data_IF_792811588363
#
_entry.id   IF_792811588363
#
_cell.length_a   1.000
_cell.length_b   1.000
_cell.length_c   1.000
_cell.angle_alpha   90.00
_cell.angle_beta   90.00
_cell.angle_gamma   90.00
#
_symmetry.space_group_name_H-M   'P 1'
#
loop_
_entity.id
_entity.type
_entity.pdbx_description
1 polymer ?
#
# COMPACT_ATOMS: atom_id res chain seq x y z
N UNK A 1 61.80 36.45 23.04
CA UNK A 1 61.12 35.47 23.01
C UNK A 1 60.25 36.17 24.30
N UNK A 2 58.60 36.95 23.96
CA UNK A 2 57.46 35.82 23.39
C UNK A 2 56.69 35.37 24.51
N UNK A 3 55.81 36.14 24.75
CA UNK A 3 54.32 35.49 24.38
C UNK A 3 53.99 35.54 26.20
N UNK A 4 52.61 35.11 26.36
CA UNK A 4 50.82 35.34 26.31
C UNK A 4 50.07 34.07 26.05
N UNK A 5 49.13 33.89 26.77
CA UNK A 5 47.90 34.93 26.96
C UNK A 5 46.55 33.71 27.62
N UNK A 6 45.53 33.91 27.97
CA UNK A 6 44.55 34.94 28.63
C UNK A 6 43.62 34.84 29.81
N UNK A 7 43.16 34.60 30.84
CA UNK A 7 41.94 35.27 31.05
C UNK A 7 40.64 34.68 30.87
N UNK A 8 39.73 35.25 32.25
CA UNK A 8 38.31 34.17 32.96
C UNK A 8 37.43 35.13 33.23
N UNK A 9 36.38 35.41 32.69
CA UNK A 9 34.77 35.55 33.45
C UNK A 9 34.45 36.06 34.97
N UNK A 10 33.69 37.21 34.47
CA UNK A 10 32.25 37.55 34.51
C UNK A 10 31.53 37.23 36.07
N UNK A 11 31.35 38.42 36.98
CA UNK A 11 30.16 39.53 36.48
C UNK A 11 28.48 38.83 35.88
N UNK A 12 27.37 39.88 36.50
CA UNK A 12 26.95 40.32 37.24
C UNK A 12 25.72 40.45 37.67
N UNK A 13 25.29 40.17 38.74
CA UNK A 13 23.33 40.65 38.91
C UNK A 13 22.54 41.65 37.92
N UNK A 14 21.39 41.17 38.37
CA UNK A 14 19.76 41.77 38.87
C UNK A 14 18.90 41.36 38.33
N UNK A 15 17.91 42.10 38.77
CA UNK A 15 16.58 41.78 39.26
C UNK A 15 15.21 41.79 38.19
N UNK A 16 14.22 41.13 38.51
CA UNK A 16 13.31 40.72 37.15
C UNK A 16 11.78 41.34 38.20
N UNK A 17 10.90 41.60 37.49
CA UNK A 17 9.82 42.40 38.43
C UNK A 17 8.39 41.56 37.77
N UNK A 18 7.71 41.24 38.18
CA UNK A 18 6.19 40.42 37.96
C UNK A 18 5.24 41.59 37.15
N UNK A 19 5.19 40.72 35.86
CA UNK A 19 4.09 41.74 35.19
C UNK A 19 3.38 40.51 34.43
N UNK A 20 2.01 40.02 35.12
CA UNK A 20 0.86 39.30 34.57
C UNK A 20 0.66 39.90 33.18
N UNK A 21 0.50 39.18 32.06
CA UNK A 21 -0.05 39.39 31.01
C UNK A 21 -0.65 38.98 30.34
N UNK A 22 -2.03 38.31 29.94
CA UNK A 22 -2.94 37.57 30.01
C UNK A 22 -2.61 37.46 28.19
N UNK A 23 -1.57 36.25 27.52
CA UNK A 23 -2.26 35.73 26.29
C UNK A 23 -3.29 34.85 25.94
N UNK A 24 -4.26 35.23 25.33
CA UNK A 24 -5.20 34.26 25.11
C UNK A 24 -4.31 33.21 24.59
N UNK A 25 -4.03 32.13 25.03
CA UNK A 25 -4.08 30.48 25.11
C UNK A 25 -5.04 30.03 24.37
N UNK A 26 -5.30 30.17 23.22
CA UNK A 26 -6.32 29.72 22.08
C UNK A 26 -5.16 28.65 21.66
N UNK A 27 -4.40 27.68 22.33
CA UNK A 27 -3.84 26.73 21.87
C UNK A 27 -5.15 25.50 21.05
N UNK A 28 -5.11 25.44 19.94
CA UNK A 28 -5.97 24.50 19.36
C UNK A 28 -5.19 23.42 19.19
N UNK A 29 -5.49 22.52 20.41
CA UNK A 29 -4.76 21.07 20.89
C UNK A 29 -5.28 20.00 19.33
N UNK A 30 -4.55 20.34 18.22
CA UNK A 30 -5.61 18.71 17.47
C UNK A 30 -4.85 17.75 17.98
N UNK A 31 -5.86 17.06 18.67
CA UNK A 31 -5.52 15.88 18.79
C UNK A 31 -5.23 14.86 17.83
N UNK A 32 -4.06 14.54 17.76
CA UNK A 32 -3.76 13.47 16.82
C UNK A 32 -3.51 12.03 17.32
N UNK A 33 -4.94 11.45 16.80
CA UNK A 33 -5.76 10.45 17.21
C UNK A 33 -5.03 9.31 16.96
N UNK A 34 -4.57 8.61 18.29
CA UNK A 34 -3.59 7.48 18.10
C UNK A 34 -4.20 6.20 18.08
N UNK A 35 -3.78 4.96 16.93
CA UNK A 35 -4.14 3.71 16.80
C UNK A 35 -4.01 2.87 17.38
N UNK A 36 -4.68 2.37 18.47
CA UNK A 36 -4.16 1.42 19.47
C UNK A 36 -4.17 -0.05 19.07
N UNK A 37 -4.33 -0.33 17.59
CA UNK A 37 -3.99 -1.10 16.71
C UNK A 37 -2.20 -1.84 16.36
N UNK A 38 -1.75 -0.56 15.88
CA UNK A 38 -0.33 -0.07 15.75
C UNK A 38 0.32 0.71 16.10
N UNK A 39 -0.34 1.76 17.28
CA UNK A 39 0.65 2.37 17.94
C UNK A 39 1.45 3.46 17.46
N UNK A 40 0.28 4.02 16.46
CA UNK A 40 1.16 5.25 15.83
C UNK A 40 -0.18 6.09 15.14
N UNK A 41 -0.30 6.95 15.01
CA UNK A 41 -1.28 8.30 14.01
C UNK A 41 -2.35 7.51 13.30
N UNK A 42 -3.31 7.73 13.18
CA UNK A 42 -4.28 7.25 12.47
C UNK A 42 -4.80 7.60 11.18
N UNK A 43 -4.31 6.83 10.49
CA UNK A 43 -4.70 6.86 9.12
C UNK A 43 -5.67 6.53 8.26
N UNK A 44 -6.64 7.34 7.36
CA UNK A 44 -7.52 7.41 8.00
C UNK A 44 -8.79 6.95 8.99
N UNK A 45 -8.86 7.93 10.19
CA UNK A 45 -9.28 6.96 11.35
C UNK A 45 -10.97 7.26 11.07
N UNK A 46 -11.10 5.70 11.15
CA UNK A 46 -12.35 4.50 11.00
C UNK A 46 -13.02 4.68 12.57
N UNK A 47 -14.49 5.30 13.11
CA UNK A 47 -15.32 4.83 14.11
C UNK A 47 -15.79 3.75 13.85
N UNK A 48 -15.61 2.56 14.85
CA UNK A 48 -16.68 1.54 14.60
C UNK A 48 -18.00 1.90 15.39
N UNK A 49 -19.21 1.13 15.15
CA UNK A 49 -20.19 1.13 16.06
C UNK A 49 -20.11 1.20 17.24
N UNK A 50 -19.00 0.61 17.94
CA UNK A 50 -18.69 1.35 19.37
C UNK A 50 -18.10 2.21 20.08
N UNK A 51 -18.28 3.81 19.25
CA UNK A 51 -17.40 4.64 19.18
C UNK A 51 -15.72 4.28 19.02
N UNK A 52 -14.97 3.45 19.16
CA UNK A 52 -14.25 2.86 19.02
C UNK A 52 -13.12 3.18 17.45
N UNK A 53 -12.01 4.25 17.59
CA UNK A 53 -11.33 4.59 16.70
C UNK A 53 -10.11 3.97 16.24
N UNK A 54 -9.87 3.56 14.54
CA UNK A 54 -8.52 3.45 14.11
C UNK A 54 -8.52 3.56 13.17
N UNK A 55 -7.03 3.50 12.14
CA UNK A 55 -6.66 3.05 10.87
C UNK A 55 -7.49 2.40 10.50
N UNK A 56 -8.02 3.31 9.35
CA UNK A 56 -8.92 2.38 8.01
C UNK A 56 -8.38 0.85 7.82
N UNK A 57 -7.34 0.45 7.88
CA UNK A 57 -6.38 -0.59 7.20
C UNK A 57 -6.49 -1.40 8.50
N UNK A 58 -6.01 -0.57 9.76
CA UNK A 58 -6.38 -1.54 10.88
C UNK A 58 -7.47 -2.22 11.12
N UNK A 59 -8.63 -1.72 11.05
CA UNK A 59 -9.77 -1.96 11.27
C UNK A 59 -10.38 -3.25 9.97
N UNK A 60 -9.42 -2.86 8.99
CA UNK A 60 -9.47 -3.96 7.72
C UNK A 60 -8.89 -5.20 7.87
N UNK A 61 -7.69 -4.99 9.08
CA UNK A 61 -7.34 -6.27 9.56
C UNK A 61 -7.37 -7.41 10.36
N UNK A 62 -8.33 -6.62 11.23
CA UNK A 62 -9.16 -6.90 12.30
C UNK A 62 -10.51 -7.32 12.06
N UNK A 63 -11.10 -7.04 11.05
CA UNK A 63 -12.58 -7.84 10.23
C UNK A 63 -12.19 -8.97 9.65
N UNK A 64 -10.83 -8.73 8.96
CA UNK A 64 -10.24 -10.26 7.83
C UNK A 64 -9.76 -11.20 9.17
N UNK A 65 -9.81 -10.83 10.51
CA UNK A 65 -9.36 -11.74 11.27
C UNK A 65 -10.49 -11.77 12.53
N UNK A 66 -10.57 -11.75 13.76
CA UNK A 66 -11.38 -11.72 14.58
C UNK A 66 -13.31 -11.17 14.20
N UNK A 67 -13.11 -10.22 13.64
CA UNK A 67 -14.22 -9.47 13.45
C UNK A 67 -14.87 -8.45 14.59
N UNK A 68 -13.93 -8.94 15.65
CA UNK A 68 -14.14 -8.11 17.02
C UNK A 68 -13.70 -6.47 17.40
N UNK A 69 -14.34 -5.60 17.89
CA UNK A 69 -12.88 -4.80 18.12
C UNK A 69 -12.18 -4.73 18.95
N UNK A 70 -10.69 -4.60 18.71
CA UNK A 70 -10.17 -4.57 19.62
C UNK A 70 -10.10 -4.48 21.18
N UNK A 71 -10.34 -3.02 21.86
CA UNK A 71 -11.00 -2.78 22.87
C UNK A 71 -12.22 -3.51 23.91
N UNK A 72 -13.04 -3.29 23.33
CA UNK A 72 -14.49 -3.49 23.59
C UNK A 72 -15.05 -4.93 23.48
N UNK A 73 -14.22 -5.49 22.41
CA UNK A 73 -14.93 -6.85 22.00
C UNK A 73 -16.25 -7.01 21.10
N UNK A 74 -16.93 -5.73 21.04
CA UNK A 74 -18.24 -5.89 19.72
C UNK A 74 -18.03 -6.12 18.75
N UNK A 75 -19.14 -7.00 18.03
CA UNK A 75 -18.73 -7.28 16.73
C UNK A 75 -18.66 -6.00 15.79
N UNK A 76 -18.08 -6.74 14.83
CA UNK A 76 -18.05 -5.01 13.14
C UNK A 76 -18.61 -5.57 12.26
N UNK A 77 -19.81 -4.64 12.05
CA UNK A 77 -20.27 -5.07 11.19
C UNK A 77 -19.72 -5.69 9.63
N UNK A 78 -20.71 -6.96 9.09
CA UNK A 78 -19.76 -6.79 7.99
C UNK A 78 -19.79 -6.37 6.67
N UNK A 79 -20.27 -5.13 6.57
CA UNK A 79 -20.53 -4.11 5.34
C UNK A 79 -19.77 -3.12 5.61
N UNK A 80 -19.17 -2.98 6.86
CA UNK A 80 -18.23 -1.18 7.18
C UNK A 80 -17.26 -1.14 6.78
N UNK A 81 -16.64 -2.37 6.08
CA UNK A 81 -15.78 -2.34 5.09
C UNK A 81 -16.20 -1.28 3.89
N UNK A 82 -17.18 -2.09 3.42
CA UNK A 82 -18.00 -0.95 2.00
C UNK A 82 -18.45 0.12 2.00
N UNK A 83 -18.56 0.58 3.81
CA UNK A 83 -19.33 1.97 4.18
C UNK A 83 -18.45 2.67 5.76
N UNK A 84 -17.35 3.10 5.84
CA UNK A 84 -16.52 3.23 6.83
C UNK A 84 -17.09 4.42 7.15
N UNK A 85 -17.45 4.67 8.77
CA UNK A 85 -17.42 5.47 9.34
C UNK A 85 -15.57 6.71 9.47
N UNK A 86 -15.61 7.21 8.04
CA UNK A 86 -14.83 7.70 8.35
C UNK A 86 -14.90 9.08 9.87
N UNK A 87 -13.50 9.55 10.26
CA UNK A 87 -13.83 10.70 11.35
C UNK A 87 -12.84 11.79 10.48
N UNK A 88 -13.49 12.88 10.08
CA UNK A 88 -12.70 14.32 9.91
C UNK A 88 -11.61 14.50 11.47
N UNK A 89 -10.65 14.96 10.67
CA UNK A 89 -9.80 15.40 11.12
C UNK A 89 -9.06 16.52 10.87
N UNK A 90 -9.45 17.86 11.44
CA UNK A 90 -8.82 19.28 10.72
C UNK A 90 -7.14 19.42 10.25
N UNK A 91 -7.56 19.33 8.37
CA UNK A 91 -6.26 18.75 7.76
C UNK A 91 -5.58 20.01 7.67
N UNK A 92 -5.61 20.97 9.00
CA UNK A 92 -4.46 22.83 8.70
C UNK A 92 -3.49 22.81 8.33
N UNK A 93 -2.43 21.04 8.39
CA UNK A 93 -1.14 21.35 8.47
C UNK A 93 -0.80 20.38 6.89
N UNK A 94 -1.65 20.60 5.89
CA UNK A 94 -1.59 19.51 4.66
C UNK A 94 -1.46 20.89 3.37
N UNK A 95 -1.15 21.72 3.38
CA UNK A 95 -1.17 22.57 2.33
C UNK A 95 0.61 24.02 2.37
N UNK A 96 0.93 23.49 3.76
CA UNK A 96 2.46 24.65 3.84
C UNK A 96 3.56 24.33 2.88
N UNK A 97 4.03 22.66 3.17
CA UNK A 97 5.17 21.96 2.15
C UNK A 97 5.18 21.41 1.16
N UNK A 98 4.26 21.73 0.00
CA UNK A 98 4.30 21.26 -1.46
C UNK A 98 5.00 22.50 -2.39
N UNK A 99 6.14 22.20 -1.69
CA UNK A 99 6.83 22.24 -3.44
C UNK A 99 7.05 21.28 -4.38
N UNK A 100 7.81 21.59 -5.95
CA UNK A 100 7.64 21.55 -6.72
C UNK A 100 8.41 19.40 -6.67
N UNK A 101 7.51 18.57 -7.12
CA UNK A 101 7.43 17.25 -7.41
C UNK A 101 7.32 16.06 -6.31
N UNK A 102 6.11 15.54 -6.14
CA UNK A 102 6.54 14.21 -5.61
C UNK A 102 5.47 12.87 -6.26
N UNK A 103 6.46 11.82 -6.53
CA UNK A 103 5.62 10.74 -7.01
C UNK A 103 4.92 9.98 -5.66
N UNK A 104 3.91 9.46 -6.64
CA UNK A 104 2.90 8.44 -5.12
C UNK A 104 3.20 7.33 -6.17
N UNK A 105 2.94 5.86 -4.78
CA UNK A 105 2.39 4.65 -4.81
C UNK A 105 1.49 4.11 -5.54
N UNK A 106 1.06 3.29 -6.46
CA UNK A 106 -0.18 3.01 -6.54
C UNK A 106 0.03 1.21 -6.74
N UNK A 107 -1.09 0.82 -6.79
CA UNK A 107 -1.58 -0.63 -7.06
C UNK A 107 -2.60 -0.85 -7.61
N UNK A 108 -2.69 -1.96 -8.41
CA UNK A 108 -3.46 -2.84 -9.43
C UNK A 108 -5.04 -2.76 -8.89
N UNK A 109 -5.49 -2.14 -8.94
CA UNK A 109 -7.43 -2.76 -8.66
C UNK A 109 -7.77 -3.20 -9.85
N UNK A 110 -9.02 -4.41 -9.74
CA UNK A 110 -9.90 -4.88 -10.44
C UNK A 110 -10.42 -3.15 -11.53
N UNK A 111 -9.79 -3.35 -12.65
CA UNK A 111 -10.19 -1.96 -13.90
C UNK A 111 -9.31 -0.84 -12.80
N UNK A 112 -8.37 -0.30 -12.77
CA UNK A 112 -7.72 1.05 -12.71
C UNK A 112 -6.64 0.65 -11.72
N UNK A 113 -6.11 1.78 -10.93
CA UNK A 113 -5.39 1.91 -10.04
C UNK A 113 -6.17 2.85 -8.78
N UNK A 114 -4.88 2.01 -7.32
CA UNK A 114 -5.21 2.59 -6.08
C UNK A 114 -4.25 3.10 -5.66
N UNK A 115 -3.92 4.43 -5.11
CA UNK A 115 -3.22 4.68 -4.43
C UNK A 115 -3.04 4.06 -3.49
N UNK A 116 -1.63 3.65 -2.88
CA UNK A 116 -1.15 3.18 -1.41
C UNK A 116 -1.10 4.74 -0.27
N UNK A 117 -2.06 4.28 1.20
CA UNK A 117 -1.26 5.07 1.95
C UNK A 117 -0.79 6.22 2.06
N UNK A 118 -0.55 6.65 2.93
CA UNK A 118 0.81 7.84 3.42
C UNK A 118 2.28 6.72 4.02
N UNK A 119 2.06 6.36 4.88
CA UNK A 119 3.02 5.52 5.69
C UNK A 119 3.25 4.29 4.66
N UNK A 120 2.71 3.45 3.93
CA UNK A 120 3.43 2.24 2.95
C UNK A 120 3.32 3.22 2.30
N UNK A 121 3.24 3.97 1.22
CA UNK A 121 4.20 4.90 0.49
C UNK A 121 5.48 4.89 0.69
N UNK A 122 5.25 6.07 2.25
CA UNK A 122 6.96 6.17 2.60
C UNK A 122 7.49 5.58 2.33
N UNK A 123 7.44 3.81 3.19
CA UNK A 123 8.34 2.73 3.46
C UNK A 123 8.00 2.10 1.59
N UNK A 124 7.47 2.06 0.62
CA UNK A 124 8.15 2.12 -0.30
C UNK A 124 8.95 2.98 -1.34
N UNK A 125 9.05 4.30 -0.94
CA UNK A 125 9.25 5.26 -1.55
C UNK A 125 11.15 5.48 -0.92
N UNK A 126 11.12 5.21 0.27
CA UNK A 126 12.18 5.07 0.95
C UNK A 126 13.22 3.72 0.71
N UNK A 127 12.39 2.44 0.48
CA UNK A 127 13.18 1.63 0.52
C UNK A 127 13.78 1.33 -1.48
N UNK A 128 12.93 2.22 -2.27
CA UNK A 128 13.00 2.24 -3.73
C UNK A 128 14.05 3.52 -4.36
N UNK A 129 14.03 4.50 -2.62
CA UNK A 129 15.10 5.64 -3.34
C UNK A 129 16.71 5.20 -2.86
N UNK A 130 16.65 4.06 -1.57
CA UNK A 130 17.35 3.87 -1.11
C UNK A 130 17.94 2.07 -2.32
N UNK A 131 17.73 2.30 -3.18
CA UNK A 131 17.99 1.42 -4.41
C UNK A 131 17.81 -0.39 -4.13
N UNK A 132 17.37 -0.73 -3.02
CA UNK A 132 16.77 -2.03 -2.24
C UNK A 132 15.80 -2.85 -3.78
N UNK A 133 16.48 -3.82 -4.08
CA UNK A 133 15.58 -4.73 -4.81
C UNK A 133 13.97 -5.41 -4.59
N UNK A 134 13.55 -5.29 -3.26
CA UNK A 134 12.35 -5.26 -2.69
C UNK A 134 12.39 -4.87 -1.40
N UNK A 135 11.08 -4.86 -1.08
CA UNK A 135 11.01 -4.22 0.88
C UNK A 135 8.95 -5.10 1.23
N UNK A 136 9.61 -5.49 2.41
CA UNK A 136 8.47 -5.98 3.59
C UNK A 136 7.27 -5.29 3.64
N UNK A 137 6.29 -4.93 3.82
CA UNK A 137 4.92 -3.97 3.99
C UNK A 137 3.98 -4.95 4.72
N UNK A 138 3.23 -4.28 5.86
CA UNK A 138 2.08 -4.53 6.86
C UNK A 138 0.96 -4.40 6.09
N UNK A 139 0.08 -4.86 5.37
CA UNK A 139 -1.40 -3.89 4.80
C UNK A 139 -2.51 -4.85 5.41
N UNK A 140 -3.19 -4.75 6.04
CA UNK A 140 -4.12 -4.99 6.37
C UNK A 140 -3.66 -6.45 7.35
N UNK A 141 -3.24 -6.57 8.53
CA UNK A 141 -2.66 -7.90 9.31
C UNK A 141 -2.14 -8.79 8.19
N UNK A 142 -1.33 -8.40 6.95
CA UNK A 142 -0.51 -9.40 6.06
C UNK A 142 0.42 -8.62 5.58
N UNK A 143 1.51 -9.86 5.74
CA UNK A 143 2.63 -9.35 5.22
C UNK A 143 2.82 -9.61 3.74
N UNK A 144 3.49 -8.14 2.53
CA UNK A 144 3.64 -8.46 1.67
C UNK A 144 5.20 -8.09 1.23
N UNK A 145 5.40 -8.68 0.11
CA UNK A 145 6.88 -7.94 -0.53
C UNK A 145 6.27 -7.32 -1.63
N UNK A 146 7.07 -6.19 -1.67
CA UNK A 146 7.02 -5.33 -2.45
C UNK A 146 8.35 -6.03 -3.39
N UNK A 147 8.44 -6.36 -4.81
CA UNK A 147 9.56 -6.15 -5.82
C UNK A 147 9.46 -5.28 -6.82
N UNK A 148 10.58 -4.45 -6.62
CA UNK A 148 10.86 -3.37 -7.57
C UNK A 148 11.62 -3.90 -9.25
N UNK A 149 12.00 -5.17 -8.98
CA UNK A 149 12.39 -5.71 -10.28
C UNK A 149 11.01 -5.90 -10.94
N UNK A 150 10.39 -6.59 -10.65
CA UNK A 150 9.10 -7.08 -11.26
C UNK A 150 7.85 -6.25 -11.50
N UNK A 151 8.11 -4.77 -10.40
CA UNK A 151 7.39 -4.54 -10.27
C UNK A 151 5.66 -4.69 -9.85
N UNK A 152 6.00 -5.54 -9.04
CA UNK A 152 4.57 -6.77 -8.38
C UNK A 152 5.02 -6.66 -6.99
N UNK A 153 3.81 -6.08 -5.83
CA UNK A 153 3.58 -6.78 -4.55
C UNK A 153 2.91 -7.76 -4.69
N UNK A 154 3.61 -9.43 -3.73
CA UNK A 154 2.84 -10.56 -3.57
C UNK A 154 2.73 -11.29 -1.91
N UNK A 155 2.01 -11.14 -1.65
CA UNK A 155 1.63 -11.52 -0.29
C UNK A 155 2.57 -12.87 0.31
N UNK A 156 3.03 -12.94 1.14
CA UNK A 156 4.37 -13.94 1.49
C UNK A 156 4.26 -15.21 1.21
N UNK A 157 3.03 -15.76 1.96
CA UNK A 157 2.67 -16.90 2.18
C UNK A 157 1.95 -17.21 1.22
N UNK A 158 1.41 -16.47 0.29
CA UNK A 158 0.54 -16.94 -0.93
C UNK A 158 0.96 -16.15 -2.40
N UNK A 159 2.00 -16.40 -3.12
CA UNK A 159 2.34 -15.54 -3.92
C UNK A 159 0.90 -15.71 -5.37
N UNK A 160 0.36 -16.58 -5.11
CA UNK A 160 -0.66 -16.18 -6.16
C UNK A 160 -1.78 -14.93 -5.70
N UNK A 161 -1.73 -14.10 -4.37
CA UNK A 161 -1.98 -13.02 -4.71
C UNK A 161 -1.20 -12.14 -4.78
N UNK A 162 -1.07 -11.90 -6.19
CA UNK A 162 -0.31 -10.18 -6.30
C UNK A 162 -1.18 -9.76 -7.43
N UNK A 163 0.14 -8.42 -7.25
CA UNK A 163 -0.77 -7.01 -8.01
C UNK A 163 0.14 -6.18 -9.04
N UNK A 164 0.04 -5.67 -9.84
CA UNK A 164 0.70 -4.85 -10.29
C UNK A 164 1.55 -3.53 -8.86
N UNK A 165 2.28 -2.88 -9.31
CA UNK A 165 2.71 -1.43 -8.61
C UNK A 165 3.29 -0.84 -9.49
N UNK A 166 3.11 0.78 -8.97
CA UNK A 166 4.19 1.80 -9.82
C UNK A 166 4.37 3.09 -8.73
N UNK A 167 5.25 3.62 -9.58
CA UNK A 167 5.59 4.91 -9.00
C UNK A 167 5.54 5.64 -10.26
N UNK A 168 4.39 6.75 -9.63
CA UNK A 168 3.48 7.49 -10.88
C UNK A 168 3.23 8.84 -10.20
N UNK A 169 3.01 10.18 -11.09
CA UNK A 169 2.67 11.57 -10.18
C UNK A 169 1.45 11.30 -9.76
N UNK A 170 1.13 12.25 -8.54
CA UNK A 170 0.17 12.37 -7.42
C UNK A 170 -1.22 12.18 -8.36
N UNK A 171 -0.98 13.15 -9.28
CA UNK A 171 -2.47 13.53 -10.38
C UNK A 171 -2.93 12.24 -11.33
N UNK A 172 -2.23 11.61 -11.46
CA UNK A 172 -2.77 10.46 -12.29
C UNK A 172 -4.25 9.65 -12.07
N UNK A 173 -5.41 8.91 -12.86
CA UNK A 173 -6.08 8.58 -12.51
C UNK A 173 -6.45 7.75 -11.55
N UNK A 174 -6.58 7.88 -10.30
CA UNK A 174 -6.72 6.51 -9.74
C UNK A 174 -8.60 6.78 -8.74
N UNK A 175 -8.70 5.20 -8.04
CA UNK A 175 -9.90 5.03 -7.70
C UNK A 175 -10.44 5.50 -5.98
N UNK A 176 -9.55 6.04 -5.76
CA UNK A 176 -8.79 6.31 -3.82
C UNK A 176 -8.12 5.94 -3.61
N UNK A 177 -7.83 5.96 -2.15
CA UNK A 177 -6.41 5.28 -1.44
C UNK A 177 -6.66 4.03 -0.31
N UNK A 178 -5.71 3.15 -0.70
CA UNK A 178 -5.88 2.02 0.24
C UNK A 178 -7.36 1.37 0.09
N UNK A 179 -8.18 1.38 -1.20
CA UNK A 179 -9.82 0.92 -0.80
C UNK A 179 -10.46 1.65 -0.22
N UNK A 180 -10.37 2.98 -0.06
CA UNK A 180 -11.27 3.87 0.48
C UNK A 180 -11.54 5.07 -1.00
N UNK A 181 -12.91 4.82 -1.31
CA UNK A 181 -13.36 5.87 -2.38
C UNK A 181 -13.92 7.02 -1.72
N UNK A 182 -12.39 8.06 -1.87
CA UNK A 182 -12.52 9.68 -1.83
C UNK A 182 -13.33 10.46 -2.72
N UNK A 183 -14.63 10.77 -2.12
CA UNK A 183 -15.20 11.11 -3.31
C UNK A 183 -14.95 12.85 -3.64
N UNK A 184 -13.87 13.03 -4.17
CA UNK A 184 -13.71 14.33 -4.60
C UNK A 184 -14.25 14.45 -5.96
N UNK A 185 -14.99 16.31 -6.79
CA UNK A 185 -15.36 16.44 -7.78
C UNK A 185 -14.86 15.98 -9.18
N UNK A 186 -13.73 15.60 -8.83
CA UNK A 186 -12.68 15.62 -10.14
C UNK A 186 -13.46 14.92 -11.10
N UNK A 187 -14.42 13.97 -11.12
CA UNK A 187 -14.99 13.50 -12.12
C UNK A 187 -15.84 14.49 -13.38
N UNK A 188 -15.97 16.11 -12.98
CA UNK A 188 -16.55 16.88 -13.68
C UNK A 188 -16.03 17.30 -15.05
N UNK A 189 -14.05 17.81 -13.55
CA UNK A 189 -12.66 18.32 -15.31
C UNK A 189 -12.74 17.89 -15.80
N UNK A 190 -12.89 16.29 -16.13
CA UNK A 190 -12.55 15.12 -17.23
C UNK A 190 -13.51 15.09 -18.05
N UNK A 191 -14.27 15.46 -18.05
CA UNK A 191 -16.13 15.49 -18.93
C UNK A 191 -15.54 17.54 -20.18
N UNK A 192 -15.20 17.97 -19.55
CA UNK A 192 -15.50 19.11 -20.17
C UNK A 192 -14.29 19.33 -21.66
N UNK A 193 -13.16 18.78 -21.19
CA UNK A 193 -11.64 18.51 -21.65
C UNK A 193 -12.26 17.07 -23.45
N UNK A 194 -13.29 17.46 -23.11
CA UNK A 194 -13.95 15.89 -24.46
C UNK A 194 -14.92 16.58 -25.18
N UNK A 195 -15.53 17.30 -24.51
CA UNK A 195 -16.49 18.50 -25.22
C UNK A 195 -16.46 19.76 -26.64
N UNK A 196 -15.44 20.37 -26.26
CA UNK A 196 -14.66 20.84 -26.96
C UNK A 196 -14.27 20.07 -28.32
N UNK A 197 -13.86 20.62 -29.27
CA UNK A 197 -13.66 20.61 -30.79
C UNK A 197 -13.97 19.75 -31.78
N UNK A 198 -15.22 20.35 -31.91
CA UNK A 198 -15.57 20.38 -33.64
C UNK A 198 -16.88 21.90 -33.98
N UNK A 199 -16.11 22.66 -35.00
CA UNK A 199 -17.31 23.43 -35.22
C UNK A 199 -18.15 23.05 -35.90
N UNK A 200 -19.48 23.64 -36.06
CA UNK A 200 -20.38 23.27 -36.86
C UNK A 200 -20.59 24.14 -37.72
N UNK A 201 -21.33 23.79 -39.41
CA UNK A 201 -21.05 24.63 -40.37
C UNK A 201 -22.30 24.03 -41.41
N UNK A 202 -23.13 24.64 -42.28
CA UNK A 202 -24.22 25.25 -42.25
C UNK A 202 -25.64 23.99 -42.48
N UNK A 203 -26.52 24.64 -42.65
CA UNK A 203 -27.62 23.82 -42.51
C UNK A 203 -27.96 24.34 -44.26
N UNK A 204 -29.11 23.59 -45.14
CA UNK A 204 -29.84 23.91 -46.86
C UNK A 204 -31.16 23.46 -46.26
N UNK A 205 -31.80 23.94 -46.89
CA UNK A 205 -33.66 23.58 -46.76
C UNK A 205 -33.88 23.13 -47.87
N UNK A 206 -35.09 21.78 -47.67
CA UNK A 206 -35.98 22.04 -48.55
C UNK A 206 -37.23 21.22 -48.07
N UNK A 207 -38.54 21.94 -49.02
CA UNK A 207 -39.98 21.38 -48.49
C UNK A 207 -40.47 19.95 -49.02
N UNK A 208 -41.48 19.26 -48.05
CA UNK A 208 -41.61 17.90 -48.83
C UNK A 208 -43.04 16.97 -47.69
N UNK A 209 -44.46 17.10 -47.93
CA UNK A 209 -45.02 16.40 -47.17
C UNK A 209 -45.39 15.35 -47.66
N UNK A 210 -45.12 14.29 -47.22
CA UNK A 210 -45.48 12.43 -47.89
C UNK A 210 -46.33 11.90 -46.44
N UNK A 211 -47.01 11.06 -46.94
CA UNK A 211 -47.85 9.75 -46.05
C UNK A 211 -46.92 8.72 -46.15
N UNK A 212 -47.25 7.32 -45.81
CA UNK A 212 -46.73 6.23 -46.07
C UNK A 212 -46.37 5.29 -45.42
N UNK A 213 -46.82 4.39 -44.97
CA UNK A 213 -46.34 3.28 -43.96
C UNK A 213 -45.53 2.39 -44.89
N UNK A 214 -44.75 1.94 -43.97
CA UNK A 214 -43.88 0.45 -43.61
C UNK A 214 -42.59 -0.49 -43.52
N UNK A 215 -42.68 -0.49 -42.34
CA UNK A 215 -41.45 -1.36 -41.72
C UNK A 215 -40.53 -2.87 -42.16
N UNK A 216 -39.24 -2.93 -43.24
CA UNK A 216 -38.83 -3.54 -43.71
C UNK A 216 -37.57 -4.67 -42.79
N UNK A 217 -37.64 -5.89 -42.45
CA UNK A 217 -36.68 -7.15 -41.73
C UNK A 217 -35.76 -7.53 -42.57
N UNK A 218 -34.32 -7.64 -42.18
CA UNK A 218 -33.44 -8.14 -43.06
C UNK A 218 -33.58 -9.41 -42.72
N UNK A 219 -32.88 -10.16 -44.12
CA UNK A 219 -33.17 -11.30 -44.08
C UNK A 219 -31.88 -12.28 -43.45
N UNK A 220 -32.60 -13.73 -43.32
CA UNK A 220 -31.64 -14.68 -42.99
C UNK A 220 -31.25 -15.70 -44.09
N UNK A 221 -30.09 -15.99 -44.36
CA UNK A 221 -29.79 -17.04 -45.14
C UNK A 221 -28.70 -18.47 -44.81
N UNK A 222 -29.18 -19.59 -44.97
CA UNK A 222 -28.44 -20.22 -44.54
C UNK A 222 -28.41 -21.62 -45.84
N UNK A 223 -27.01 -21.73 -46.83
CA UNK A 223 -26.81 -23.31 -47.05
C UNK A 223 -26.82 -24.33 -46.83
N UNK A 224 -27.42 -25.27 -47.54
CA UNK A 224 -26.75 -26.58 -47.23
C UNK A 224 -25.49 -27.64 -48.14
N UNK A 225 -25.54 -28.28 -46.97
CA UNK A 225 -24.38 -29.67 -47.20
C UNK A 225 -24.54 -30.41 -49.00
N UNK A 226 -23.45 -30.89 -49.53
CA UNK A 226 -23.61 -32.77 -49.39
C UNK A 226 -21.99 -33.06 -49.47
N UNK A 227 -22.18 -34.40 -49.06
CA UNK A 227 -21.10 -35.19 -48.74
C UNK A 227 -19.72 -35.62 -49.52
N UNK A 228 -18.77 -35.77 -48.88
CA UNK A 228 -17.82 -36.60 -50.25
C UNK A 228 -16.73 -36.70 -48.69
N UNK A 229 -15.86 -37.55 -48.25
CA UNK A 229 -14.56 -37.50 -47.38
C UNK A 229 -13.82 -37.89 -47.80
N UNK A 230 -12.39 -37.99 -47.17
CA UNK A 230 -11.58 -39.03 -47.09
C UNK A 230 -10.20 -38.60 -45.80
N UNK A 231 -9.84 -39.64 -44.99
CA UNK A 231 -8.40 -39.75 -44.60
C UNK A 231 -8.27 -38.33 -42.84
N UNK A 232 -7.13 -39.42 -42.38
CA UNK A 232 -6.65 -38.64 -41.51
C UNK A 232 -7.86 -38.36 -39.79
N UNK A 233 -7.20 -38.67 -38.76
CA UNK A 233 -7.57 -38.18 -37.37
C UNK A 233 -6.19 -37.29 -36.94
N UNK A 234 -6.52 -36.98 -35.59
CA UNK A 234 -5.59 -36.88 -35.16
C UNK A 234 -5.70 -36.15 -33.42
N UNK A 235 -5.38 -37.25 -32.83
CA UNK A 235 -5.42 -37.00 -31.21
C UNK A 235 -4.25 -36.53 -30.00
N UNK A 236 -4.27 -35.71 -29.81
CA UNK A 236 -3.24 -34.90 -29.13
C UNK A 236 -3.33 -35.57 -27.65
N UNK A 237 -2.40 -35.82 -26.90
CA UNK A 237 -2.70 -36.66 -25.72
C UNK A 237 -2.79 -35.52 -24.53
N UNK A 238 -3.23 -36.11 -23.35
CA UNK A 238 -3.01 -35.62 -22.19
C UNK A 238 -2.30 -35.24 -21.20
N UNK A 239 -1.13 -35.74 -21.90
CA UNK A 239 0.51 -35.81 -21.03
C UNK A 239 0.84 -34.31 -20.91
N UNK A 240 1.34 -33.69 -21.58
CA UNK A 240 1.69 -32.02 -21.53
C UNK A 240 1.58 -31.57 -20.35
N UNK A 241 0.07 -31.96 -19.66
CA UNK A 241 -0.12 -31.37 -18.33
C UNK A 241 0.28 -31.43 -17.28
N UNK A 242 1.15 -32.66 -17.08
CA UNK A 242 1.46 -33.56 -16.02
C UNK A 242 3.04 -33.15 -16.05
N UNK A 243 3.58 -33.33 -16.95
CA UNK A 243 4.91 -33.37 -17.18
C UNK A 243 5.49 -31.42 -16.52
N UNK A 244 4.35 -31.27 -17.10
CA UNK A 244 4.69 -29.58 -16.81
C UNK A 244 4.70 -29.11 -15.18
N UNK A 245 4.05 -30.19 -14.84
CA UNK A 245 3.52 -29.44 -12.97
C UNK A 245 4.48 -30.40 -12.40
N UNK A 246 4.89 -31.40 -13.06
CA UNK A 246 6.23 -31.97 -12.17
C UNK A 246 7.59 -31.60 -11.87
N UNK A 247 7.76 -30.64 -13.17
CA UNK A 247 9.10 -29.68 -13.42
C UNK A 247 8.32 -28.47 -12.97
N UNK A 248 7.29 -27.92 -12.51
CA UNK A 248 7.54 -26.77 -11.28
C UNK A 248 7.37 -27.28 -10.07
N UNK A 249 6.98 -28.50 -9.97
CA UNK A 249 7.05 -29.03 -8.50
C UNK A 249 8.92 -29.48 -7.98
N UNK A 250 9.62 -30.07 -9.11
CA UNK A 250 11.07 -29.93 -8.45
C UNK A 250 11.40 -28.60 -8.58
N UNK A 251 11.28 -27.98 -9.38
CA UNK A 251 11.81 -26.61 -9.08
C UNK A 251 11.35 -25.53 -8.01
N UNK A 252 10.51 -26.00 -7.25
CA UNK A 252 10.22 -24.88 -5.95
C UNK A 252 10.94 -26.35 -4.82
N UNK A 253 10.97 -27.72 -5.11
CA UNK A 253 11.58 -28.71 -4.32
C UNK A 253 13.02 -27.77 -3.95
N UNK A 254 14.04 -27.72 -5.24
CA UNK A 254 15.30 -27.06 -5.80
C UNK A 254 15.53 -26.11 -4.89
N UNK A 255 14.37 -24.57 -5.00
CA UNK A 255 14.42 -23.48 -4.19
C UNK A 255 14.46 -23.89 -2.55
N UNK A 256 13.64 -24.78 -2.36
CA UNK A 256 13.60 -25.40 -0.79
C UNK A 256 14.97 -25.95 -0.23
N UNK A 257 15.31 -26.65 -0.75
CA UNK A 257 17.16 -27.30 -0.54
C UNK A 257 18.18 -26.48 -0.43
N UNK A 258 18.10 -25.49 -1.68
CA UNK A 258 18.92 -23.94 -1.52
C UNK A 258 18.90 -23.34 -0.25
N UNK A 259 17.35 -22.93 0.33
CA UNK A 259 17.29 -22.00 1.31
C UNK A 259 17.59 -22.80 2.60
N UNK A 260 17.28 -24.12 2.78
CA UNK A 260 17.72 -25.53 4.04
C UNK A 260 19.28 -25.60 4.19
N UNK A 261 19.72 -25.62 2.52
CA UNK A 261 21.53 -25.30 2.51
C UNK A 261 22.26 -24.11 3.01
N UNK A 262 21.62 -22.96 3.07
CA UNK A 262 22.24 -21.86 3.31
C UNK A 262 21.85 -21.25 4.93
N UNK A 263 21.23 -21.81 5.73
CA UNK A 263 20.89 -22.47 7.03
C UNK A 263 21.37 -23.13 7.73
N UNK A 264 21.86 -24.34 6.78
CA UNK A 264 22.95 -25.14 7.97
C UNK A 264 24.18 -24.85 6.97
N UNK A 265 24.83 -23.51 6.47
CA UNK A 265 26.57 -23.21 6.18
C UNK A 265 26.21 -21.90 7.16
N UNK A 266 25.29 -21.74 8.65
CA UNK A 266 25.37 -20.28 8.89
C UNK A 266 26.07 -20.68 10.56
N UNK A 267 25.26 -22.18 11.14
CA UNK A 267 25.44 -22.66 12.28
C UNK A 267 26.80 -23.02 12.58
N UNK A 268 28.20 -23.23 11.78
CA UNK A 268 28.90 -23.59 12.26
C UNK A 268 30.75 -22.35 11.73
N UNK A 269 30.60 -22.23 13.09
CA UNK A 269 32.23 -21.07 12.91
C UNK A 269 32.51 -20.47 13.90
N UNK A 270 32.20 -21.16 15.79
CA UNK A 270 32.42 -20.03 17.08
C UNK A 270 31.87 -20.85 18.05
N UNK A 271 33.04 -21.81 18.10
CA UNK A 271 33.44 -22.33 19.51
C UNK A 271 34.55 -22.72 19.40
N UNK A 272 35.78 -23.07 20.91
CA UNK A 272 36.56 -23.79 20.96
C UNK A 272 38.21 -23.39 20.33
N UNK A 273 38.67 -22.19 21.73
CA UNK A 273 40.18 -22.71 21.71
C UNK A 273 39.94 -22.84 23.99
N UNK A 274 40.47 -23.66 24.05
CA UNK A 274 40.69 -23.68 26.03
C UNK A 274 42.30 -23.96 25.96
N UNK A 275 42.89 -23.47 26.66
CA UNK A 275 44.01 -23.89 27.69
C UNK A 275 44.58 -23.82 28.79
N UNK A 276 45.56 -24.63 29.50
CA UNK A 276 45.62 -25.43 31.00
C UNK A 276 46.12 -25.08 31.94
N UNK A 277 45.92 -25.49 33.32
CA UNK A 277 46.39 -25.43 34.57
C UNK A 277 47.58 -24.06 35.05
N UNK A 278 47.15 -23.85 35.85
CA UNK A 278 48.18 -24.42 36.90
C UNK A 278 47.66 -24.09 38.64
N UNK A 279 47.95 -25.38 39.66
CA UNK A 279 47.87 -25.21 40.83
C UNK A 279 48.71 -23.82 41.94
N UNK A 280 48.26 -23.28 42.71
CA UNK A 280 48.32 -23.75 43.89
C UNK A 280 48.15 -22.72 45.35
N UNK A 281 48.01 -22.88 46.46
CA UNK A 281 46.93 -22.69 47.28
C UNK A 281 47.20 -22.14 48.72
N UNK A 282 45.96 -21.87 49.71
CA UNK A 282 46.24 -21.05 50.94
C UNK A 282 46.10 -20.05 51.54
N UNK A 283 45.17 -19.24 52.11
CA UNK A 283 45.23 -18.99 53.28
C UNK A 283 43.32 -18.19 53.80
N UNK A 284 43.51 -18.82 54.79
CA UNK A 284 42.34 -18.40 55.79
C UNK A 284 42.88 -17.57 57.01
N UNK A 285 41.81 -17.41 57.75
CA UNK A 285 40.60 -16.72 58.40
C UNK A 285 40.19 -15.57 58.92
N UNK A 286 39.50 -15.27 58.16
CA UNK A 286 37.91 -14.33 59.23
C UNK A 286 38.24 -13.31 60.48
N UNK A 287 37.59 -12.09 60.13
CA UNK A 287 37.50 -11.42 61.30
C UNK A 287 35.96 -11.94 61.33
#
# INVERSE_FOLDING_TARGET
MAQAKLNSQEETSSTINDKEKETDEKEGLTTVLECAVCLQPCIYPARLPCNHIYCYLCVKGVANQSKRCPMCRQEIPPDFLNRPQLVEVDEAQKESEHFEEEYQWFYEGRNGWWQYDQRTSHELETAYKQGKRNCELLIAGFLYIADFGSMLQLRRNDPSRRRKIKRDLYNVPKKGVAGLRLNNQDEEITREVRGAERPASPASDDMGTGDGTNTPVPPSNTPQTPAGGTASGDATPLNDRMEQRDSLHQVLEQMRSLVLREHLSSDTDDELEEDEESESPSTHPTL
#
